data_IF_610311252174
#
_entry.id   IF_610311252174
#
_cell.length_a   1.000
_cell.length_b   1.000
_cell.length_c   1.000
_cell.angle_alpha   90.00
_cell.angle_beta   90.00
_cell.angle_gamma   90.00
#
_symmetry.space_group_name_H-M   'P 1'
#
loop_
_entity.id
_entity.type
_entity.pdbx_description
1 polymer ?
#
# COMPACT_ATOMS: atom_id res chain seq x y z
N UNK A 1 36.15 10.39 -13.88
CA UNK A 1 35.22 11.86 -13.34
C UNK A 1 35.56 12.92 -14.23
N UNK A 2 33.92 13.07 -14.38
CA UNK A 2 33.69 14.14 -15.10
C UNK A 2 33.50 15.02 -14.48
N UNK A 3 34.34 16.14 -14.89
CA UNK A 3 34.07 17.28 -14.17
C UNK A 3 33.33 18.83 -14.41
N UNK A 4 32.45 18.24 -15.28
CA UNK A 4 30.79 19.31 -16.20
C UNK A 4 30.41 19.29 -14.29
N UNK A 5 30.54 19.60 -13.48
CA UNK A 5 29.87 20.14 -12.54
C UNK A 5 28.98 21.34 -12.58
N UNK A 6 27.48 21.47 -13.10
CA UNK A 6 27.23 22.94 -13.02
C UNK A 6 27.05 23.43 -11.63
N UNK A 7 27.53 24.55 -12.02
CA UNK A 7 27.13 25.77 -10.81
C UNK A 7 25.62 26.43 -11.24
N UNK A 8 24.48 25.59 -10.60
CA UNK A 8 23.44 26.07 -10.43
C UNK A 8 23.16 27.03 -9.01
N UNK A 9 23.13 28.13 -9.09
CA UNK A 9 23.03 29.08 -8.37
C UNK A 9 22.47 28.34 -7.15
N UNK A 10 23.07 28.56 -5.92
CA UNK A 10 22.41 27.80 -4.92
C UNK A 10 21.47 28.22 -4.12
N UNK A 11 20.66 29.48 -4.44
CA UNK A 11 19.68 29.91 -4.00
C UNK A 11 18.50 29.70 -4.61
N UNK A 12 18.62 29.57 -6.23
CA UNK A 12 17.64 29.06 -6.81
C UNK A 12 17.74 27.51 -6.95
N UNK A 13 18.63 26.60 -6.94
CA UNK A 13 18.31 25.20 -6.87
C UNK A 13 17.71 24.69 -5.08
N UNK A 14 17.48 25.72 -4.38
CA UNK A 14 16.73 25.35 -2.64
C UNK A 14 14.93 25.15 -3.67
N UNK A 15 14.85 25.69 -4.54
CA UNK A 15 13.51 25.36 -5.44
C UNK A 15 13.14 24.19 -6.00
N UNK A 16 13.88 23.36 -6.47
CA UNK A 16 13.95 22.08 -7.20
C UNK A 16 13.90 20.76 -6.45
N UNK A 17 13.18 19.61 -6.64
CA UNK A 17 13.14 18.77 -5.93
C UNK A 17 13.02 17.73 -7.07
N UNK A 18 13.38 15.89 -6.75
CA UNK A 18 12.79 15.12 -7.70
C UNK A 18 11.57 14.73 -6.94
N UNK A 19 10.76 14.02 -7.39
CA UNK A 19 9.40 13.69 -7.14
C UNK A 19 9.23 12.34 -7.98
N UNK A 20 8.89 10.96 -7.40
CA UNK A 20 8.33 9.88 -7.82
C UNK A 20 6.78 9.29 -7.67
N UNK A 21 5.95 9.20 -8.41
CA UNK A 21 4.48 8.71 -7.57
C UNK A 21 4.51 7.50 -8.02
N UNK A 22 4.30 6.63 -7.20
CA UNK A 22 4.52 4.86 -7.42
C UNK A 22 3.56 4.30 -8.14
N UNK A 23 3.34 3.44 -8.07
CA UNK A 23 2.66 2.95 -9.36
C UNK A 23 0.49 2.80 -8.88
N UNK A 24 0.62 2.70 -7.10
CA UNK A 24 -0.14 2.93 -6.09
C UNK A 24 -0.65 4.31 -6.13
N UNK A 25 -0.01 5.39 -6.57
CA UNK A 25 -0.33 6.84 -6.35
C UNK A 25 -0.84 7.33 -8.03
N UNK A 26 -0.53 6.34 -9.36
CA UNK A 26 -1.39 6.47 -10.21
C UNK A 26 -2.73 6.04 -10.45
N UNK A 27 -2.42 4.99 -9.75
CA UNK A 27 -3.89 4.25 -9.98
C UNK A 27 -5.13 4.66 -8.87
N UNK A 28 -4.36 5.40 -7.90
CA UNK A 28 -5.30 6.10 -7.03
C UNK A 28 -5.67 7.50 -8.13
N UNK A 29 -5.30 8.61 -9.37
CA UNK A 29 -5.28 9.94 -10.14
C UNK A 29 -4.49 10.94 -9.04
N UNK A 30 -3.93 10.63 -8.12
CA UNK A 30 -3.62 11.47 -6.54
C UNK A 30 -2.34 12.59 -7.12
N UNK A 31 -1.78 12.25 -8.05
CA UNK A 31 -0.35 12.79 -8.87
C UNK A 31 -0.75 14.18 -9.21
N UNK A 32 -1.66 14.26 -10.42
CA UNK A 32 -2.24 15.36 -10.58
C UNK A 32 -2.56 16.74 -9.24
N UNK A 33 -3.73 15.98 -8.90
CA UNK A 33 -4.16 16.79 -7.32
C UNK A 33 -2.99 17.22 -6.52
N UNK A 34 -1.96 16.95 -6.28
CA UNK A 34 -0.79 16.85 -5.50
C UNK A 34 -0.09 18.03 -6.29
N UNK A 35 -0.02 18.05 -7.34
CA UNK A 35 1.19 18.88 -8.23
C UNK A 35 0.57 20.24 -8.00
N UNK A 36 -1.15 20.20 -8.23
CA UNK A 36 -1.70 21.27 -8.04
C UNK A 36 -1.93 21.92 -6.67
N UNK A 37 -2.30 20.76 -6.17
CA UNK A 37 -2.17 21.37 -4.54
C UNK A 37 -1.18 21.95 -3.67
N UNK A 38 0.15 21.28 -4.06
CA UNK A 38 1.50 21.80 -3.84
C UNK A 38 1.73 23.01 -4.79
N UNK A 39 1.14 23.64 -5.74
CA UNK A 39 1.49 25.04 -6.47
C UNK A 39 2.91 23.88 -7.20
N UNK A 40 3.05 23.32 -7.80
CA UNK A 40 4.47 22.98 -8.42
C UNK A 40 4.77 23.05 -9.46
N UNK A 41 5.63 23.04 -10.54
CA UNK A 41 5.61 23.40 -11.50
C UNK A 41 6.69 22.16 -12.16
N UNK A 42 6.34 21.88 -13.19
CA UNK A 42 6.56 20.67 -13.86
C UNK A 42 8.16 20.67 -14.93
N UNK A 43 9.14 20.47 -14.46
CA UNK A 43 10.39 20.81 -15.34
C UNK A 43 10.80 19.64 -16.42
N UNK A 44 10.53 18.72 -15.82
CA UNK A 44 10.59 17.57 -16.64
C UNK A 44 9.93 16.39 -16.12
N UNK A 45 9.28 15.47 -16.94
CA UNK A 45 8.40 14.31 -16.72
C UNK A 45 8.61 12.48 -17.23
N UNK A 46 8.13 11.93 -17.16
CA UNK A 46 8.24 10.46 -17.60
C UNK A 46 7.53 9.85 -16.89
N UNK A 47 6.57 8.99 -18.18
CA UNK A 47 5.82 7.87 -17.14
C UNK A 47 6.87 6.61 -17.84
N UNK A 48 6.92 5.89 -16.36
CA UNK A 48 8.41 4.81 -16.65
C UNK A 48 7.69 3.49 -16.34
N UNK A 49 7.96 2.25 -16.57
CA UNK A 49 7.65 0.94 -16.16
C UNK A 49 9.20 1.12 -15.75
N UNK A 50 9.34 1.12 -14.49
CA UNK A 50 10.95 1.28 -13.44
C UNK A 50 11.73 -0.18 -13.30
N UNK A 51 12.54 -0.25 -13.52
CA UNK A 51 13.09 -2.01 -13.60
C UNK A 51 13.49 -1.93 -12.57
N UNK A 52 13.79 -3.45 -11.34
CA UNK A 52 14.55 -3.11 -9.71
C UNK A 52 16.15 -2.10 -10.18
N UNK A 53 16.67 -2.19 -11.46
CA UNK A 53 18.07 -1.78 -10.90
C UNK A 53 17.68 -0.51 -10.49
N UNK A 54 16.84 0.30 -11.84
CA UNK A 54 16.39 1.47 -11.57
C UNK A 54 15.96 2.19 -10.42
N UNK A 55 14.75 1.19 -9.52
CA UNK A 55 14.64 1.27 -8.54
C UNK A 55 15.69 1.25 -7.08
N UNK A 56 16.37 0.44 -6.71
CA UNK A 56 17.32 0.18 -5.91
C UNK A 56 18.39 1.43 -6.53
N UNK A 57 18.66 2.08 -7.25
CA UNK A 57 19.67 3.08 -7.68
C UNK A 57 18.69 4.44 -6.71
N UNK A 58 17.59 4.60 -7.08
CA UNK A 58 16.63 5.77 -6.19
C UNK A 58 16.81 5.80 -4.36
N UNK A 59 16.71 3.97 -4.34
CA UNK A 59 16.77 3.94 -2.74
C UNK A 59 18.14 3.15 -2.63
N UNK A 60 19.43 3.67 -3.21
CA UNK A 60 20.52 3.32 -2.85
C UNK A 60 20.97 3.54 -1.35
N UNK A 61 20.83 4.66 -0.83
CA UNK A 61 20.91 5.03 0.41
C UNK A 61 20.75 4.45 1.69
N UNK A 62 18.61 4.25 1.54
CA UNK A 62 18.29 3.24 2.63
C UNK A 62 18.37 1.73 2.25
N UNK A 63 18.75 0.93 1.06
CA UNK A 63 19.53 -0.43 0.98
C UNK A 63 20.53 -0.68 1.64
N UNK A 64 21.43 0.23 1.66
CA UNK A 64 22.96 0.26 2.32
C UNK A 64 22.56 0.32 3.74
N UNK A 65 21.33 0.73 3.98
CA UNK A 65 21.71 1.34 5.48
C UNK A 65 20.75 0.02 6.19
N UNK A 66 20.12 -0.36 5.39
CA UNK A 66 19.19 -1.37 5.95
C UNK A 66 18.05 -0.93 6.57
N UNK A 67 17.85 -0.07 6.14
CA UNK A 67 16.56 1.24 6.71
C UNK A 67 15.22 0.73 5.99
N UNK A 68 15.45 -0.60 4.46
CA UNK A 68 14.27 -0.95 4.18
C UNK A 68 14.64 -2.53 4.13
N UNK A 69 13.94 -3.38 5.24
CA UNK A 69 14.23 -4.50 5.06
C UNK A 69 13.07 -5.17 4.67
N UNK A 70 12.19 -4.94 4.17
CA UNK A 70 11.44 -5.63 3.34
C UNK A 70 11.20 -5.19 1.22
N UNK A 71 12.29 -4.58 1.44
CA UNK A 71 12.68 -4.32 -0.19
C UNK A 71 12.18 -5.16 -1.60
N UNK A 72 11.68 -6.73 -1.03
CA UNK A 72 11.08 -7.52 -2.13
C UNK A 72 9.11 -7.64 -2.17
N UNK A 73 8.47 -6.60 -1.22
CA UNK A 73 7.53 -6.00 -1.90
C UNK A 73 7.19 -4.95 -2.54
N UNK A 74 8.63 -4.16 -2.04
CA UNK A 74 8.29 -2.57 -2.76
C UNK A 74 9.02 -3.07 -4.10
N UNK A 75 9.45 -3.79 -4.35
CA UNK A 75 10.28 -4.55 -5.72
C UNK A 75 8.54 -4.92 -6.43
N UNK A 76 8.17 -5.37 -6.04
CA UNK A 76 6.81 -5.86 -6.68
C UNK A 76 5.21 -5.12 -6.58
N UNK A 77 5.66 -3.88 -6.07
CA UNK A 77 5.65 -2.69 -6.58
C UNK A 77 5.16 -2.17 -7.53
N UNK A 78 6.60 -2.10 -7.83
CA UNK A 78 7.09 -1.31 -8.60
C UNK A 78 7.05 -1.70 -10.49
N UNK A 79 6.79 -3.33 -10.32
CA UNK A 79 6.53 -4.29 -11.02
C UNK A 79 4.79 -3.96 -11.52
N UNK A 80 3.99 -3.62 -10.71
CA UNK A 80 2.71 -3.03 -10.60
C UNK A 80 2.25 -2.65 -12.09
N UNK A 81 3.29 -1.70 -11.92
CA UNK A 81 2.63 -0.53 -13.44
C UNK A 81 3.50 0.82 -13.77
N UNK A 82 3.09 1.76 -14.19
CA UNK A 82 4.16 2.26 -14.43
C UNK A 82 4.04 4.04 -13.15
N UNK A 83 5.21 4.23 -13.12
CA UNK A 83 5.43 5.33 -12.61
C UNK A 83 5.42 6.79 -12.81
N UNK A 84 4.99 8.19 -12.35
CA UNK A 84 5.56 8.61 -12.59
C UNK A 84 6.57 9.45 -12.25
N UNK A 85 7.68 9.93 -12.66
CA UNK A 85 9.24 10.13 -12.23
C UNK A 85 9.19 11.66 -12.65
N UNK A 86 9.31 12.93 -11.87
CA UNK A 86 9.23 14.19 -12.15
C UNK A 86 10.66 14.95 -11.70
N UNK A 87 11.15 16.13 -12.65
CA UNK A 87 11.83 17.22 -11.93
C UNK A 87 10.82 18.18 -11.73
N UNK A 88 10.65 19.08 -10.52
CA UNK A 88 9.91 20.31 -10.09
C UNK A 88 10.43 20.98 -9.56
N UNK A 89 10.11 22.44 -9.85
CA UNK A 89 9.92 23.56 -9.16
C UNK A 89 9.50 24.16 -8.61
N UNK A 90 9.35 24.37 -7.09
CA UNK A 90 7.84 25.04 -6.58
C UNK A 90 8.85 26.42 -5.17
N UNK A 91 7.54 26.71 -4.69
CA UNK A 91 7.64 28.01 -3.58
C UNK A 91 7.49 27.12 -2.45
N UNK A 92 8.03 27.57 -1.40
CA UNK A 92 8.14 26.83 -0.10
C UNK A 92 7.91 27.89 1.21
N UNK A 93 7.04 27.37 2.27
CA UNK A 93 7.17 28.29 3.26
C UNK A 93 8.23 28.70 3.78
N UNK A 94 8.63 30.10 4.27
CA UNK A 94 9.81 30.69 5.10
C UNK A 94 10.31 29.84 6.17
N UNK A 95 9.58 28.65 6.69
CA UNK A 95 10.06 27.93 7.49
C UNK A 95 11.08 26.62 7.45
N UNK A 96 10.63 26.44 5.61
CA UNK A 96 12.00 25.53 5.41
C UNK A 96 12.91 26.03 4.26
N UNK A 97 13.64 25.46 4.40
CA UNK A 97 15.33 25.42 3.80
C UNK A 97 15.39 25.69 2.31
N UNK A 98 14.04 24.19 2.11
CA UNK A 98 14.37 23.84 0.50
C UNK A 98 13.06 23.47 0.70
N UNK A 99 12.83 23.16 -1.08
CA UNK A 99 11.97 22.61 -1.34
C UNK A 99 11.13 21.14 -0.94
N UNK A 100 13.09 20.41 -0.95
CA UNK A 100 12.83 18.83 -0.45
C UNK A 100 12.81 18.56 0.64
N UNK A 101 12.64 19.58 1.64
CA UNK A 101 12.38 19.66 3.06
C UNK A 101 10.68 19.82 2.98
N UNK A 102 10.12 20.90 2.73
CA UNK A 102 8.94 21.09 2.25
C UNK A 102 8.15 20.38 1.97
N UNK A 103 8.62 19.24 1.17
CA UNK A 103 8.12 17.58 0.11
C UNK A 103 8.30 16.87 1.33
N UNK A 104 9.19 16.53 2.04
CA UNK A 104 9.41 15.41 2.87
C UNK A 104 8.18 15.37 4.10
N UNK A 105 8.00 16.71 4.65
CA UNK A 105 7.08 17.01 5.61
C UNK A 105 5.66 16.51 4.77
N UNK A 106 5.39 17.43 3.74
CA UNK A 106 4.07 17.58 3.40
C UNK A 106 3.36 16.23 3.07
N UNK A 107 4.54 15.09 2.67
CA UNK A 107 4.62 13.53 2.35
C UNK A 107 4.16 12.82 3.47
N UNK A 108 4.60 13.10 4.68
CA UNK A 108 4.53 12.44 5.85
C UNK A 108 5.01 11.47 5.87
N UNK A 109 5.01 10.61 7.67
CA UNK A 109 5.66 9.43 7.60
C UNK A 109 5.17 8.16 7.15
N UNK A 110 5.89 6.71 6.64
CA UNK A 110 5.73 6.06 5.69
C UNK A 110 4.87 5.00 6.54
N UNK A 111 4.78 4.89 7.76
CA UNK A 111 4.36 4.10 8.80
C UNK A 111 2.52 4.71 8.97
N UNK A 112 1.58 4.27 8.49
CA UNK A 112 0.16 4.50 8.82
C UNK A 112 -0.19 4.90 10.57
N UNK A 113 0.60 4.40 11.17
CA UNK A 113 -0.14 4.58 12.26
C UNK A 113 1.03 5.94 13.19
N UNK A 114 2.09 5.88 12.48
CA UNK A 114 2.63 7.59 12.95
C UNK A 114 2.31 8.69 12.38
N UNK A 115 1.18 8.76 10.92
CA UNK A 115 1.23 9.96 10.62
C UNK A 115 0.27 11.30 11.10
N UNK A 116 1.01 12.70 10.58
CA UNK A 116 0.40 13.45 11.06
C UNK A 116 -0.82 13.57 10.40
N UNK A 117 -2.06 13.99 10.87
CA UNK A 117 -3.30 14.49 9.77
C UNK A 117 -2.81 15.44 8.34
N UNK A 118 -3.30 15.18 7.02
CA UNK A 118 -3.70 16.26 6.14
C UNK A 118 -2.33 16.23 5.86
N UNK A 119 -1.57 15.25 5.90
CA UNK A 119 -0.38 14.90 4.84
C UNK A 119 -0.88 14.05 4.19
N UNK A 120 0.11 14.08 2.87
CA UNK A 120 -0.40 13.32 1.47
C UNK A 120 -0.81 11.82 2.03
N UNK A 121 0.29 10.82 2.17
CA UNK A 121 -0.03 9.85 2.74
C UNK A 121 -0.92 9.35 3.61
N UNK A 122 -1.78 10.67 4.68
CA UNK A 122 -2.98 10.70 5.71
C UNK A 122 -4.49 10.75 4.51
N UNK A 123 -3.85 11.57 3.82
CA UNK A 123 -5.30 12.17 2.99
C UNK A 123 -5.65 11.41 1.82
N UNK A 124 -4.60 10.22 0.97
CA UNK A 124 -4.57 8.85 0.36
C UNK A 124 -4.80 8.22 1.14
N UNK A 125 -4.94 8.05 2.45
CA UNK A 125 -5.15 6.83 2.97
C UNK A 125 -3.94 5.35 2.51
N UNK A 126 -3.05 5.89 2.38
CA UNK A 126 -1.62 4.71 2.22
C UNK A 126 -2.08 3.56 3.30
N UNK A 127 -1.98 2.35 2.59
CA UNK A 127 -2.58 1.28 3.22
C UNK A 127 -1.36 0.82 4.14
N UNK A 128 0.23 0.86 3.75
CA UNK A 128 0.96 0.04 5.06
C UNK A 128 2.50 1.13 3.87
N UNK A 129 3.22 1.03 4.61
CA UNK A 129 4.47 1.03 4.62
C UNK A 129 5.19 0.94 3.33
N UNK A 130 5.39 0.15 2.69
CA UNK A 130 5.43 -1.20 1.44
C UNK A 130 4.93 0.05 0.22
N UNK A 131 3.23 0.45 0.33
CA UNK A 131 3.17 1.21 -0.78
C UNK A 131 3.79 2.56 -0.44
N UNK A 132 4.50 3.03 -0.68
CA UNK A 132 5.43 4.42 -1.01
C UNK A 132 4.42 5.41 -1.34
N UNK A 133 3.67 5.48 -2.16
CA UNK A 133 2.55 6.16 -2.70
C UNK A 133 3.65 7.54 -3.81
N UNK A 134 4.25 8.03 -2.65
CA UNK A 134 5.48 9.65 -3.11
C UNK A 134 6.78 9.10 -2.57
N UNK A 135 7.81 9.44 -3.26
CA UNK A 135 9.00 9.36 -3.24
C UNK A 135 9.25 11.10 -3.82
N UNK A 136 10.00 11.51 -2.35
CA UNK A 136 10.78 12.65 -2.50
C UNK A 136 12.09 12.57 -2.00
N UNK A 137 12.72 13.50 -2.99
CA UNK A 137 14.05 13.26 -2.47
C UNK A 137 14.73 14.21 -0.95
N UNK A 138 15.68 13.47 -0.09
CA UNK A 138 16.21 14.19 1.01
C UNK A 138 16.35 15.43 0.99
N UNK A 139 17.64 16.02 0.15
CA UNK A 139 17.90 17.09 -0.47
C UNK A 139 18.26 17.32 -1.78
N UNK A 140 18.80 18.32 -2.10
CA UNK A 140 19.35 18.89 -3.81
C UNK A 140 20.31 18.30 -4.04
N UNK A 141 21.26 17.68 -4.06
CA UNK A 141 22.15 16.82 -4.22
C UNK A 141 21.66 15.44 -4.78
N UNK A 142 20.42 14.55 -3.57
CA UNK A 142 19.53 13.17 -4.30
C UNK A 142 18.70 13.92 -5.37
N UNK A 143 18.08 15.10 -4.87
CA UNK A 143 16.97 15.26 -6.09
C UNK A 143 18.56 15.09 -7.56
N UNK A 144 19.28 15.79 -8.02
CA UNK A 144 19.90 15.64 -8.93
C UNK A 144 20.15 14.72 -9.86
N UNK A 145 20.60 13.19 -7.89
CA UNK A 145 21.12 12.35 -8.72
C UNK A 145 19.92 10.91 -9.09
N UNK A 146 18.68 11.34 -8.36
CA UNK A 146 17.61 10.83 -8.56
C UNK A 146 16.85 10.90 -9.84
N UNK A 147 16.85 12.24 -10.08
CA UNK A 147 16.72 12.84 -11.82
C UNK A 147 17.77 12.14 -12.94
N UNK A 148 18.93 12.26 -12.35
CA UNK A 148 19.34 11.96 -13.20
C UNK A 148 20.03 9.70 -13.73
N UNK A 149 18.79 8.98 -12.72
CA UNK A 149 18.69 8.11 -12.73
C UNK A 149 17.22 7.96 -14.21
N UNK A 150 16.57 8.83 -14.50
CA UNK A 150 16.12 8.33 -15.18
C UNK A 150 15.84 9.97 -16.74
N UNK A 151 16.57 10.95 -16.28
CA UNK A 151 16.96 11.74 -17.12
C UNK A 151 18.25 12.04 -17.38
N UNK A 152 18.54 12.51 -18.61
CA UNK A 152 20.52 12.37 -19.15
C UNK A 152 20.56 13.76 -18.56
N UNK A 153 21.96 14.41 -18.44
CA UNK A 153 22.30 15.87 -17.92
C UNK A 153 21.87 16.92 -18.40
N UNK A 154 21.60 16.60 -19.71
CA UNK A 154 21.12 17.29 -20.71
C UNK A 154 20.06 17.58 -21.20
N UNK A 155 18.81 16.94 -20.76
CA UNK A 155 17.76 17.15 -20.44
C UNK A 155 17.62 18.17 -19.23
N UNK A 156 18.43 17.57 -17.90
CA UNK A 156 18.15 18.25 -16.38
C UNK A 156 18.87 19.64 -16.84
N UNK A 157 20.00 19.96 -17.13
CA UNK A 157 20.47 20.84 -17.49
C UNK A 157 19.71 22.24 -18.39
N UNK A 158 18.93 21.51 -19.37
CA UNK A 158 18.40 22.54 -20.23
C UNK A 158 17.29 22.67 -19.68
N UNK A 159 16.22 21.74 -18.99
CA UNK A 159 15.31 22.06 -18.28
C UNK A 159 15.37 23.57 -16.84
N UNK A 160 16.71 23.09 -16.29
CA UNK A 160 16.76 24.04 -15.23
C UNK A 160 17.14 25.33 -15.62
N UNK A 161 17.90 26.34 -17.30
CA UNK A 161 18.20 26.97 -17.40
C UNK A 161 17.23 27.59 -18.84
N UNK A 162 16.12 26.86 -18.90
CA UNK A 162 14.77 26.95 -19.73
C UNK A 162 14.18 28.38 -19.12
N UNK A 163 13.92 29.34 -19.84
CA UNK A 163 12.81 30.08 -19.07
C UNK A 163 11.40 29.86 -19.81
N UNK A 164 10.98 28.37 -20.40
CA UNK A 164 9.84 28.16 -21.00
C UNK A 164 9.21 27.11 -20.72
N UNK A 165 9.92 26.65 -19.24
CA UNK A 165 8.83 25.17 -19.11
C UNK A 165 7.62 24.80 -18.41
N UNK A 166 6.86 25.86 -18.79
CA UNK A 166 5.11 25.93 -18.18
C UNK A 166 4.33 25.26 -19.23
N UNK A 167 4.78 24.44 -20.07
CA UNK A 167 3.90 24.09 -21.31
C UNK A 167 3.69 22.30 -20.71
N UNK A 168 4.11 21.68 -19.99
CA UNK A 168 4.20 20.31 -19.89
C UNK A 168 3.00 19.92 -18.65
N UNK A 169 2.38 20.76 -18.44
CA UNK A 169 0.81 20.02 -17.43
C UNK A 169 -0.54 20.03 -18.76
N UNK A 170 -0.25 20.08 -19.69
CA UNK A 170 -1.61 19.99 -20.51
C UNK A 170 -1.43 18.45 -21.10
N UNK A 171 -0.49 18.62 -21.59
CA UNK A 171 0.88 17.26 -22.61
C UNK A 171 0.33 15.77 -21.39
N UNK A 172 0.84 16.67 -19.79
CA UNK A 172 0.58 15.16 -18.79
C UNK A 172 -0.82 14.97 -18.07
N UNK A 173 -2.06 15.87 -18.60
CA UNK A 173 -3.30 15.87 -18.05
C UNK A 173 -4.19 14.65 -18.98
N UNK A 174 -3.55 15.02 -20.12
CA UNK A 174 -4.03 13.96 -21.51
C UNK A 174 -3.77 12.52 -21.04
N UNK A 175 -2.90 12.62 -20.61
CA UNK A 175 -2.35 11.06 -20.62
C UNK A 175 -2.85 10.08 -19.41
N UNK A 176 -3.95 10.37 -18.67
CA UNK A 176 -4.49 9.49 -17.37
C UNK A 176 -6.19 10.28 -17.10
N UNK A 177 -7.10 8.91 -18.09
CA UNK A 177 -8.42 8.72 -17.45
C UNK A 177 -8.64 7.61 -17.61
N UNK A 178 -8.03 7.12 -15.98
CA UNK A 178 -9.16 5.80 -15.39
C UNK A 178 -9.45 6.19 -14.15
N UNK A 179 -10.72 4.80 -13.76
CA UNK A 179 -11.51 5.50 -12.68
C UNK A 179 -10.51 5.16 -11.43
N UNK A 180 -10.51 6.08 -10.32
CA UNK A 180 -9.50 5.93 -9.32
C UNK A 180 -10.01 4.73 -8.58
N UNK A 181 -8.75 3.82 -8.05
CA UNK A 181 -8.97 2.70 -7.20
C UNK A 181 -8.97 3.04 -5.61
N UNK A 182 -9.59 3.01 -4.85
CA UNK A 182 -9.38 2.83 -3.83
C UNK A 182 -8.79 1.60 -2.84
N UNK A 183 -7.47 1.71 -2.70
CA UNK A 183 -6.35 0.63 -2.34
C UNK A 183 -6.96 0.28 -0.66
N UNK A 184 -7.87 -0.25 -0.23
CA UNK A 184 -8.01 -0.27 1.13
C UNK A 184 -7.73 -1.72 1.86
N UNK A 185 -6.96 -2.59 2.38
CA UNK A 185 -6.44 -3.62 3.17
C UNK A 185 -7.79 -4.33 4.05
N UNK A 186 -8.87 -3.24 4.58
CA UNK A 186 -9.84 -3.68 5.22
C UNK A 186 -10.80 -4.21 4.15
N UNK A 187 -11.22 -3.14 3.24
CA UNK A 187 -11.87 -3.29 2.49
C UNK A 187 -12.14 -5.01 1.69
N UNK A 188 -10.59 -5.13 1.28
CA UNK A 188 -10.20 -6.41 1.07
C UNK A 188 -10.70 -7.59 1.84
N UNK A 189 -10.45 -7.52 2.68
CA UNK A 189 -10.11 -8.85 3.95
C UNK A 189 -11.63 -9.14 4.18
N UNK A 190 -12.37 -8.15 4.46
CA UNK A 190 -14.04 -8.40 4.64
C UNK A 190 -14.77 -8.90 3.13
N UNK A 191 -13.97 -8.59 2.01
CA UNK A 191 -14.71 -8.86 1.05
C UNK A 191 -14.47 -10.42 1.03
N UNK A 192 -12.97 -10.83 1.14
CA UNK A 192 -12.68 -12.23 1.10
C UNK A 192 -13.95 -13.06 1.97
N UNK A 193 -13.86 -12.62 3.56
CA UNK A 193 -14.49 -13.01 4.47
C UNK A 193 -16.38 -13.31 4.04
N UNK A 194 -16.85 -12.04 3.74
CA UNK A 194 -18.38 -12.62 3.18
C UNK A 194 -18.25 -13.51 2.13
N UNK A 195 -17.35 -13.60 0.89
CA UNK A 195 -17.32 -14.94 0.20
C UNK A 195 -17.11 -16.70 0.55
N UNK A 196 -16.16 -16.46 1.99
CA UNK A 196 -16.00 -17.46 2.61
C UNK A 196 -16.90 -18.04 3.66
N UNK A 197 -17.83 -16.95 3.95
CA UNK A 197 -19.35 -17.04 4.32
C UNK A 197 -20.14 -17.51 3.62
N UNK A 198 -20.66 -17.11 2.70
CA UNK A 198 -21.15 -17.87 1.22
C UNK A 198 -21.11 -18.91 0.95
N UNK A 199 -19.43 -19.37 0.31
CA UNK A 199 -19.08 -21.00 0.20
C UNK A 199 -19.42 -21.34 1.63
N UNK A 200 -19.14 -21.29 2.73
CA UNK A 200 -19.31 -22.22 4.21
C UNK A 200 -20.71 -22.70 4.23
N UNK A 201 -21.69 -21.35 4.06
CA UNK A 201 -23.17 -21.60 4.23
C UNK A 201 -23.67 -22.86 3.07
N UNK A 202 -23.04 -22.83 1.88
CA UNK A 202 -23.42 -24.05 0.95
C UNK A 202 -22.67 -25.21 0.92
N UNK A 203 -21.32 -24.97 1.68
CA UNK A 203 -20.45 -26.17 1.81
C UNK A 203 -21.41 -27.07 2.52
N UNK A 204 -21.93 -26.34 4.23
CA UNK A 204 -22.39 -26.43 5.19
C UNK A 204 -23.54 -26.07 5.59
N UNK A 205 -25.13 -26.99 4.76
CA UNK A 205 -26.14 -25.96 4.81
C UNK A 205 -26.73 -26.26 6.18
N UNK A 206 -27.15 -27.65 6.82
CA UNK A 206 -27.34 -27.87 7.80
C UNK A 206 -26.35 -27.36 9.49
N UNK A 207 -25.55 -27.55 8.88
CA UNK A 207 -24.61 -26.51 10.37
C UNK A 207 -25.14 -25.20 10.29
N UNK A 208 -25.36 -24.30 9.17
CA UNK A 208 -25.65 -22.99 9.21
C UNK A 208 -26.60 -22.85 9.10
N UNK A 209 -27.40 -23.60 9.44
CA UNK A 209 -28.92 -23.85 9.67
C UNK A 209 -29.70 -23.64 11.28
N UNK A 210 -28.58 -24.55 11.10
CA UNK A 210 -28.63 -24.68 13.55
C UNK A 210 -28.02 -23.67 13.83
N UNK A 211 -26.92 -22.86 13.49
CA UNK A 211 -26.19 -21.89 14.14
C UNK A 211 -26.35 -20.45 13.47
N UNK A 212 -27.69 -20.43 12.66
CA UNK A 212 -27.70 -19.30 11.71
C UNK A 212 -28.26 -17.97 12.75
N UNK A 213 -28.34 -17.67 13.35
CA UNK A 213 -27.91 -16.31 14.81
C UNK A 213 -26.58 -15.94 14.71
N UNK A 214 -25.69 -16.98 14.97
CA UNK A 214 -24.36 -16.54 15.00
C UNK A 214 -23.96 -16.40 13.95
N UNK A 215 -24.14 -16.93 12.57
CA UNK A 215 -23.69 -16.47 11.19
C UNK A 215 -24.07 -14.68 10.84
N UNK A 216 -25.55 -14.40 11.53
CA UNK A 216 -26.21 -13.35 11.17
C UNK A 216 -25.12 -12.28 11.99
N UNK A 217 -24.49 -12.87 12.94
CA UNK A 217 -24.00 -11.60 14.22
C UNK A 217 -22.71 -11.38 13.17
N UNK A 218 -21.95 -12.46 12.75
CA UNK A 218 -20.66 -12.16 11.82
C UNK A 218 -21.34 -11.38 10.74
N UNK A 219 -22.37 -11.57 10.05
CA UNK A 219 -22.28 -10.55 8.42
C UNK A 219 -22.56 -9.04 8.90
N UNK A 220 -23.13 -9.01 10.32
CA UNK A 220 -23.66 -7.35 10.84
C UNK A 220 -22.03 -6.79 11.33
N UNK A 221 -21.28 -8.18 11.72
CA UNK A 221 -19.53 -7.21 11.75
C UNK A 221 -18.88 -7.00 10.13
N UNK A 222 -19.09 -7.63 9.73
CA UNK A 222 -18.27 -7.25 8.08
C UNK A 222 -19.46 -5.92 7.35
N UNK A 223 -20.68 -5.89 7.80
CA UNK A 223 -21.79 -4.73 7.51
C UNK A 223 -20.79 -3.18 8.53
N UNK A 224 -20.65 -3.47 9.60
CA UNK A 224 -20.19 -2.55 10.60
C UNK A 224 -18.85 -2.07 9.68
N UNK A 225 -18.20 -3.32 9.97
CA UNK A 225 -16.47 -2.96 9.41
C UNK A 225 -16.17 -2.19 8.01
N UNK A 226 -16.92 -2.61 6.76
CA UNK A 226 -17.13 -2.44 6.02
C UNK A 226 -17.59 -0.67 6.13
N UNK A 227 -18.44 -0.22 7.01
CA UNK A 227 -19.00 1.57 7.10
C UNK A 227 -17.74 2.06 8.23
N UNK A 228 -17.15 1.82 9.32
CA UNK A 228 -15.93 2.25 9.47
C UNK A 228 -14.72 2.62 8.14
N UNK A 229 -14.76 1.43 7.49
CA UNK A 229 -13.45 1.88 6.49
C UNK A 229 -14.44 2.91 5.68
N UNK A 230 -15.55 3.18 5.56
CA UNK A 230 -15.85 4.23 4.67
C UNK A 230 -15.94 5.46 5.22
N UNK A 231 -16.01 5.44 6.68
CA UNK A 231 -15.29 7.16 7.51
C UNK A 231 -14.13 7.85 7.06
N UNK A 232 -14.26 8.64 7.08
CA UNK A 232 -12.63 9.20 7.27
C UNK A 232 -11.73 9.84 8.06
N UNK A 233 -11.52 8.20 9.04
CA UNK A 233 -11.19 8.41 10.34
C UNK A 233 -9.81 8.37 10.32
N UNK A 234 -9.19 8.70 11.09
CA UNK A 234 -7.71 8.72 10.95
C UNK A 234 -7.39 6.98 10.86
N UNK A 235 -5.75 6.45 10.63
CA UNK A 235 -5.84 5.06 9.95
C UNK A 235 -5.82 4.15 11.70
N UNK A 236 -5.07 5.00 12.65
CA UNK A 236 -5.15 4.53 14.09
C UNK A 236 -6.45 3.95 14.94
N UNK A 237 -7.21 5.36 14.80
CA UNK A 237 -8.95 5.19 14.94
C UNK A 237 -9.80 4.38 14.00
N UNK A 238 -9.44 4.29 12.91
CA UNK A 238 -9.83 2.85 12.06
C UNK A 238 -9.29 1.53 12.63
N UNK A 239 -8.46 1.79 13.01
CA UNK A 239 -7.77 0.52 13.22
C UNK A 239 -7.94 -0.27 15.02
N UNK A 240 -8.47 0.58 16.26
CA UNK A 240 -8.93 0.48 17.04
C UNK A 240 -10.42 0.06 16.86
N UNK A 241 -11.25 0.28 16.14
CA UNK A 241 -12.23 0.00 15.99
C UNK A 241 -12.62 -1.42 15.25
N UNK A 242 -12.02 -1.52 14.38
CA UNK A 242 -11.84 -2.54 13.18
C UNK A 242 -10.97 -4.03 14.34
N UNK A 243 -9.93 -3.70 15.18
CA UNK A 243 -9.64 -4.70 16.32
C UNK A 243 -10.87 -5.07 16.91
N UNK A 244 -11.47 -4.14 17.24
CA UNK A 244 -12.65 -4.65 18.51
C UNK A 244 -13.38 -5.53 17.52
N UNK A 245 -14.22 -5.18 16.68
CA UNK A 245 -14.77 -6.25 15.48
C UNK A 245 -14.30 -7.41 15.16
N UNK A 246 -12.82 -7.47 14.72
CA UNK A 246 -11.94 -8.77 15.35
C UNK A 246 -12.17 -9.96 16.30
N UNK A 247 -11.91 -9.07 17.15
CA UNK A 247 -11.44 -9.63 18.20
C UNK A 247 -13.47 -10.41 18.69
N UNK A 248 -14.55 -9.76 18.38
CA UNK A 248 -15.93 -10.36 18.46
C UNK A 248 -16.10 -11.15 17.32
N UNK A 249 -16.06 -11.31 16.14
CA UNK A 249 -15.85 -12.02 15.02
C UNK A 249 -14.96 -13.79 15.91
N UNK A 250 -14.00 -13.40 16.07
CA UNK A 250 -12.99 -14.05 16.74
C UNK A 250 -13.95 -15.22 17.58
N UNK A 251 -14.64 -14.60 18.71
CA UNK A 251 -15.27 -15.16 19.71
C UNK A 251 -15.94 -16.26 18.95
N UNK A 252 -16.74 -15.53 18.49
CA UNK A 252 -18.44 -16.07 17.99
C UNK A 252 -17.63 -17.24 16.78
N UNK A 253 -16.78 -17.09 16.05
CA UNK A 253 -16.07 -18.07 14.90
C UNK A 253 -15.28 -19.16 16.07
N UNK A 254 -15.07 -18.84 17.10
CA UNK A 254 -14.37 -19.72 18.37
C UNK A 254 -15.56 -21.17 18.23
N UNK A 255 -16.62 -20.03 18.83
CA UNK A 255 -17.70 -21.13 19.19
C UNK A 255 -18.58 -21.97 18.39
N UNK A 256 -18.56 -21.59 17.15
CA UNK A 256 -19.05 -22.02 15.74
C UNK A 256 -17.94 -23.57 15.44
N UNK A 257 -16.65 -22.99 14.77
CA UNK A 257 -15.62 -23.89 14.48
C UNK A 257 -15.32 -25.03 15.63
N UNK A 258 -15.34 -24.55 16.84
CA UNK A 258 -15.02 -25.63 17.99
C UNK A 258 -16.33 -26.63 18.28
N UNK A 259 -17.57 -26.89 16.97
CA UNK A 259 -18.63 -27.39 17.01
C UNK A 259 -18.12 -28.42 15.93
N UNK A 260 -17.88 -27.92 14.92
CA UNK A 260 -16.98 -28.58 13.91
C UNK A 260 -15.80 -29.44 13.69
N UNK A 261 -14.87 -29.15 14.42
CA UNK A 261 -13.91 -29.21 14.18
C UNK A 261 -13.01 -30.16 15.91
N UNK A 262 -12.93 -31.68 15.32
CA UNK A 262 -11.65 -32.27 16.15
C UNK A 262 -10.77 -31.50 16.80
N UNK A 263 -10.53 -30.77 17.73
CA UNK A 263 -9.43 -30.21 18.02
C UNK A 263 -7.91 -30.67 17.75
N UNK A 264 -7.65 -31.29 17.31
CA UNK A 264 -6.98 -32.72 17.66
C UNK A 264 -6.11 -32.11 15.89
N UNK A 265 -7.01 -32.65 14.34
CA UNK A 265 -7.09 -32.27 12.98
C UNK A 265 -6.18 -31.32 13.04
N UNK A 266 -7.24 -29.62 13.72
CA UNK A 266 -6.52 -28.59 13.65
C UNK A 266 -5.57 -28.14 13.43
N UNK A 267 -5.07 -28.75 14.93
CA UNK A 267 -3.60 -28.72 15.56
C UNK A 267 -3.05 -29.15 14.79
N UNK A 268 -3.01 -30.30 14.60
CA UNK A 268 -2.22 -31.30 13.41
C UNK A 268 -1.77 -30.11 11.89
N UNK A 269 -2.98 -30.14 11.43
CA UNK A 269 -2.91 -28.83 10.47
C UNK A 269 -2.47 -27.68 10.35
N UNK A 270 -2.20 -26.91 11.50
CA UNK A 270 -1.71 -26.28 11.78
C UNK A 270 0.20 -25.79 12.12
N UNK A 271 0.22 -27.22 12.73
CA UNK A 271 1.79 -27.61 13.26
C UNK A 271 2.67 -27.94 11.78
N UNK A 272 1.89 -28.34 10.97
CA UNK A 272 2.31 -28.88 9.42
C UNK A 272 1.59 -28.58 7.66
N UNK A 273 1.56 -27.32 8.19
CA UNK A 273 0.82 -26.62 7.18
C UNK A 273 1.67 -26.85 5.84
N UNK A 274 2.69 -27.06 5.71
CA UNK A 274 3.31 -27.94 4.63
C UNK A 274 2.70 -29.32 4.05
N UNK A 275 2.21 -29.75 4.59
CA UNK A 275 1.70 -31.56 4.09
C UNK A 275 0.42 -31.44 4.17
N UNK A 276 -0.61 -30.34 4.33
CA UNK A 276 -1.98 -29.77 4.11
C UNK A 276 -2.23 -29.47 2.77
N UNK A 277 -1.41 -29.78 1.93
CA UNK A 277 -1.39 -29.22 0.47
C UNK A 277 -2.78 -30.56 -0.17
N UNK A 278 -3.10 -31.30 0.36
CA UNK A 278 -3.84 -32.51 -0.31
C UNK A 278 -5.28 -32.22 1.10
N UNK A 279 -5.51 -31.01 1.39
CA UNK A 279 -6.61 -31.16 2.07
C UNK A 279 -8.28 -30.93 0.77
N UNK A 280 -9.00 -31.18 1.31
CA UNK A 280 -10.51 -31.13 0.88
C UNK A 280 -10.90 -29.75 0.80
N UNK A 281 -11.74 -28.77 -0.08
CA UNK A 281 -11.83 -27.58 -0.34
C UNK A 281 -12.97 -27.12 1.09
N UNK A 282 -13.31 -28.09 1.62
CA UNK A 282 -13.71 -28.04 3.17
C UNK A 282 -12.90 -27.26 4.50
N UNK A 283 -11.70 -28.29 4.69
CA UNK A 283 -10.99 -27.82 5.22
C UNK A 283 -10.17 -26.45 5.18
N UNK A 284 -9.93 -26.02 4.01
CA UNK A 284 -9.61 -24.98 3.26
C UNK A 284 -10.26 -23.71 3.88
N UNK A 285 -11.67 -23.89 3.97
CA UNK A 285 -12.64 -22.77 4.12
C UNK A 285 -12.45 -22.38 5.67
N UNK A 286 -12.69 -23.36 6.38
CA UNK A 286 -12.53 -23.62 7.75
C UNK A 286 -11.44 -23.01 8.57
N UNK A 287 -10.25 -23.14 7.56
CA UNK A 287 -9.08 -22.88 7.86
C UNK A 287 -8.25 -21.21 8.11
N UNK A 288 -9.22 -20.99 6.67
CA UNK A 288 -9.49 -19.12 6.21
C UNK A 288 -10.35 -18.53 6.90
N UNK A 289 -11.35 -19.18 7.04
CA UNK A 289 -11.93 -18.11 8.71
C UNK A 289 -11.84 -18.29 9.65
N UNK A 290 -11.04 -19.24 10.25
CA UNK A 290 -10.22 -19.05 11.44
C UNK A 290 -8.49 -17.98 11.35
N UNK A 291 -8.02 -18.46 10.65
CA UNK A 291 -6.69 -17.65 10.48
C UNK A 291 -6.71 -15.93 9.86
N UNK A 292 -8.02 -16.10 9.26
CA UNK A 292 -8.60 -14.45 8.87
C UNK A 292 -9.36 -13.49 9.95
N UNK A 293 -9.89 -14.42 11.10
CA UNK A 293 -10.48 -13.67 12.00
C UNK A 293 -9.58 -13.75 13.53
N UNK A 294 -8.40 -14.45 13.57
CA UNK A 294 -7.22 -14.37 14.44
C UNK A 294 -5.89 -13.41 14.26
N UNK A 295 -6.15 -11.80 14.17
CA UNK A 295 -5.40 -10.79 13.96
C UNK A 295 -4.21 -10.92 14.24
N UNK A 296 -4.36 -11.23 15.79
CA UNK A 296 -2.67 -11.59 16.52
C UNK A 296 -1.73 -12.63 15.58
N UNK A 297 -2.17 -13.64 15.04
CA UNK A 297 -1.37 -13.92 14.02
C UNK A 297 -0.67 -13.61 12.65
N UNK A 298 -1.34 -12.52 12.12
CA UNK A 298 -1.53 -11.94 11.08
C UNK A 298 0.24 -11.57 10.35
N UNK A 299 0.85 -11.14 11.37
CA UNK A 299 2.49 -10.83 11.22
C UNK A 299 3.13 -12.34 11.31
N UNK A 300 2.86 -13.24 11.77
CA UNK A 300 3.48 -14.82 11.17
C UNK A 300 2.32 -15.71 10.15
N UNK A 301 2.35 -14.96 9.09
CA UNK A 301 1.03 -16.14 8.75
C UNK A 301 2.05 -16.46 7.15
N UNK A 302 2.38 -17.14 6.62
CA UNK A 302 2.90 -17.79 5.42
C UNK A 302 1.70 -17.24 4.23
N UNK A 303 2.23 -16.08 3.32
CA UNK A 303 1.29 -15.69 2.54
C UNK A 303 1.45 -16.89 1.43
N UNK A 304 2.28 -17.36 0.52
CA UNK A 304 2.21 -18.45 0.32
C UNK A 304 1.30 -19.50 0.03
N UNK A 305 1.04 -20.25 1.29
CA UNK A 305 0.41 -20.25 1.65
C UNK A 305 -1.28 -20.66 1.84
N UNK A 306 -1.46 -18.92 2.62
CA UNK A 306 -2.20 -18.35 3.03
C UNK A 306 -3.05 -18.39 1.10
N UNK A 307 -2.59 -17.88 -0.08
CA UNK A 307 -2.54 -17.88 -1.46
C UNK A 307 -3.23 -19.33 -1.98
N UNK A 308 -2.58 -20.65 -1.82
CA UNK A 308 -2.83 -21.90 -1.71
C UNK A 308 -3.82 -22.36 -1.45
N UNK A 309 -4.68 -21.78 0.09
CA UNK A 309 -6.13 -21.93 0.36
C UNK A 309 -7.03 -21.46 -0.13
N UNK A 310 -6.56 -19.79 -0.55
CA UNK A 310 -7.51 -18.79 -1.49
C UNK A 310 -7.58 -18.95 -2.50
N UNK A 311 -7.10 -20.22 -3.00
CA UNK A 311 -7.15 -20.61 -4.68
C UNK A 311 -8.20 -21.76 -5.08
N UNK A 312 -8.15 -22.52 -3.44
CA UNK A 312 -9.34 -23.72 -3.31
C UNK A 312 -10.88 -22.72 -3.27
N UNK A 313 -10.79 -21.94 -3.51
CA UNK A 313 -12.27 -21.31 -2.43
C UNK A 313 -12.44 -20.65 -4.43
N UNK A 314 -13.78 -19.88 -4.54
CA UNK A 314 -13.60 -19.31 -5.66
C UNK A 314 -13.61 -17.84 -5.60
N UNK A 315 -12.68 -17.34 -5.03
CA UNK A 315 -12.33 -16.34 -4.63
C UNK A 315 -11.19 -15.53 -5.80
N UNK A 316 -11.41 -14.57 -6.31
CA UNK A 316 -10.82 -13.55 -6.92
C UNK A 316 -9.68 -12.59 -6.33
N UNK A 317 -9.07 -12.36 -6.79
CA UNK A 317 -8.07 -11.83 -6.16
C UNK A 317 -6.96 -11.10 -7.19
N UNK A 318 -7.47 -9.73 -7.30
CA UNK A 318 -6.72 -9.28 -8.41
C UNK A 318 -4.88 -8.79 -8.08
N UNK A 319 -4.55 -8.39 -8.93
CA UNK A 319 -2.61 -8.40 -8.50
C UNK A 319 -2.86 -7.51 -7.92
N UNK A 320 -3.47 -6.43 -7.64
CA UNK A 320 -3.58 -5.10 -6.48
C UNK A 320 -3.76 -5.84 -5.09
N UNK A 321 -4.88 -6.21 -5.06
CA UNK A 321 -5.77 -6.90 -3.56
C UNK A 321 -4.37 -7.78 -3.13
N UNK A 322 -3.88 -9.03 -3.87
CA UNK A 322 -2.98 -10.29 -3.46
C UNK A 322 -2.03 -9.49 -2.81
N UNK A 323 -1.09 -8.13 -3.69
CA UNK A 323 -0.07 -7.31 -3.05
C UNK A 323 -0.74 -6.16 -1.73
N UNK A 324 -1.80 -6.32 -1.71
CA UNK A 324 -2.38 -5.47 -0.51
C UNK A 324 -2.23 -5.89 0.59
N UNK A 325 -3.05 -7.55 0.77
CA UNK A 325 -3.38 -8.22 1.57
C UNK A 325 -1.93 -9.06 2.13
N UNK A 326 -0.75 -9.22 1.06
CA UNK A 326 0.28 -9.89 1.35
C UNK A 326 0.91 -8.85 2.58
N UNK A 327 1.39 -7.50 2.20
CA UNK A 327 2.03 -6.30 2.43
C UNK A 327 1.15 -6.12 3.96
N UNK A 328 0.19 -5.83 4.04
CA UNK A 328 -0.90 -5.20 5.02
C UNK A 328 -0.49 -6.59 5.97
N UNK A 329 -0.43 -7.74 6.06
CA UNK A 329 -0.36 -8.78 6.99
C UNK A 329 1.03 -9.12 7.21
N UNK A 330 1.87 -8.92 6.42
CA UNK A 330 3.13 -8.75 6.62
C UNK A 330 3.59 -7.46 7.84
N UNK A 331 3.14 -6.48 8.02
CA UNK A 331 3.22 -4.73 8.37
C UNK A 331 2.09 -4.71 9.34
N UNK A 332 1.27 -6.04 9.68
CA UNK A 332 0.39 -5.99 11.14
C UNK A 332 0.88 -6.25 12.24
N UNK A 333 1.01 -4.50 12.87
CA UNK A 333 1.20 -4.68 14.46
C UNK A 333 -0.02 -4.53 14.97
N UNK A 334 -0.24 -5.07 16.34
CA UNK A 334 -1.08 -5.38 17.41
C UNK A 334 -0.89 -4.15 17.99
N UNK A 335 -2.12 -2.89 18.48
CA UNK A 335 -2.11 -1.29 19.07
C UNK A 335 -2.64 -2.51 20.29
N UNK A 336 -1.28 -2.02 21.92
CA UNK A 336 -1.83 -2.20 22.86
C UNK A 336 -3.08 -1.70 23.96
#
# INVERSE_FOLDING_TARGET
MNKDLVTIDIDESKHISFIMFTPDALLQNAHLTIINDLNLSILLFKFVNISRTKAEQVYQKELITNNITSWWIKDKIFTKGLCCVLLVKGNFPAEYNSLCEYLLTRKGKSDPLLRDAGTIRDMYRVSNKSFGFMHSSDDINNAIYEASVFFTMDEIKKALFSKNSEHHLEVYSNCLKEESIFLSYYHVIYRIKEILLKEFKHTFPEFYTEHTTLFHLILDIYSEAKDITKRKLSFYEERILISRLLSKEREILEKVLLDKLVHDDLIIMMNDLSSCITHMRKDALILLLDLLSNEKKYSELDFDLLKKLLNRIPIYLDPWDELLLESSLFFYEILE
#
